data_IF_862862974212
#
_entry.id   IF_862862974212
#
_cell.length_a   1.000
_cell.length_b   1.000
_cell.length_c   1.000
_cell.angle_alpha   90.00
_cell.angle_beta   90.00
_cell.angle_gamma   90.00
#
_symmetry.space_group_name_H-M   'P 1'
#
loop_
_entity.id
_entity.type
_entity.pdbx_description
1 polymer ?
#
# COMPACT_ATOMS: atom_id res chain seq x y z
N UNK A 1 33.52 1.01 -3.83
CA UNK A 1 33.68 0.23 -2.55
C UNK A 1 32.41 0.44 -1.28
N UNK A 2 31.65 -1.68 -1.74
CA UNK A 2 30.85 -1.76 -1.77
C UNK A 2 30.32 -1.51 -0.28
N UNK A 3 29.87 0.07 0.49
CA UNK A 3 28.76 -0.51 1.94
C UNK A 3 27.68 -1.38 1.71
N UNK A 4 28.50 -2.92 2.07
CA UNK A 4 27.28 -4.19 2.59
C UNK A 4 27.17 -3.68 3.97
N UNK A 5 26.19 -3.43 4.35
CA UNK A 5 25.64 -3.14 5.82
C UNK A 5 25.74 -4.67 6.70
N UNK A 6 26.06 -5.43 6.00
CA UNK A 6 25.89 -6.85 6.77
C UNK A 6 27.37 -7.20 7.29
N UNK A 7 28.53 -6.46 7.76
CA UNK A 7 29.61 -7.09 8.24
C UNK A 7 30.41 -5.75 8.95
N UNK A 8 30.42 -5.03 9.41
CA UNK A 8 30.88 -3.94 10.21
C UNK A 8 30.73 -3.91 11.86
N UNK A 9 29.82 -4.24 12.30
CA UNK A 9 28.98 -4.02 13.57
C UNK A 9 29.43 -5.19 14.51
N UNK A 10 29.46 -5.57 15.57
CA UNK A 10 29.65 -6.48 16.61
C UNK A 10 27.86 -6.41 16.59
N UNK A 11 27.03 -8.06 16.73
CA UNK A 11 25.67 -7.71 16.71
C UNK A 11 25.61 -7.17 18.63
N UNK A 12 24.50 -6.45 18.35
CA UNK A 12 24.09 -5.48 19.57
C UNK A 12 23.19 -5.94 20.30
N UNK A 13 23.74 -6.88 21.56
CA UNK A 13 22.93 -7.89 22.31
C UNK A 13 22.23 -6.85 23.27
N UNK A 14 21.32 -6.65 23.20
CA UNK A 14 20.13 -6.15 23.84
C UNK A 14 19.72 -6.85 25.22
N UNK A 15 20.45 -8.10 25.09
CA UNK A 15 19.90 -9.01 26.26
C UNK A 15 20.50 -8.64 27.65
N UNK A 16 21.47 -7.96 28.00
CA UNK A 16 22.44 -7.46 28.93
C UNK A 16 21.13 -6.31 29.82
N UNK A 17 20.79 -5.02 28.98
CA UNK A 17 19.87 -4.38 29.19
C UNK A 17 18.22 -5.04 29.76
N UNK A 18 18.10 -6.03 29.09
CA UNK A 18 16.78 -6.72 29.10
C UNK A 18 16.83 -7.07 30.86
N UNK A 19 18.36 -7.73 30.87
CA UNK A 19 17.81 -8.39 32.19
C UNK A 19 18.31 -7.72 33.44
N UNK A 20 18.99 -6.44 33.65
CA UNK A 20 19.42 -5.86 34.29
C UNK A 20 18.07 -4.84 35.06
N UNK A 21 16.84 -4.83 33.57
CA UNK A 21 15.72 -4.09 33.69
C UNK A 21 14.83 -5.09 34.32
N UNK A 22 14.99 -6.19 34.02
CA UNK A 22 14.08 -7.67 35.08
C UNK A 22 14.40 -7.41 36.45
N UNK A 23 15.55 -7.31 36.56
CA UNK A 23 16.27 -7.31 38.30
C UNK A 23 15.81 -5.68 38.95
N UNK A 24 15.72 -4.64 38.45
CA UNK A 24 15.30 -3.39 38.59
C UNK A 24 14.42 -3.35 39.37
N UNK A 25 13.32 -4.07 38.56
CA UNK A 25 11.78 -3.79 38.73
C UNK A 25 11.73 -4.74 39.44
N UNK A 26 11.89 -6.26 39.81
CA UNK A 26 12.03 -7.10 41.10
C UNK A 26 12.54 -6.21 42.34
N UNK A 27 13.61 -5.52 42.21
CA UNK A 27 14.28 -4.61 43.42
C UNK A 27 13.11 -3.36 44.02
N UNK A 28 12.62 -3.02 42.86
CA UNK A 28 11.47 -1.92 42.87
C UNK A 28 10.04 -2.54 44.05
N UNK A 29 10.05 -3.74 43.35
CA UNK A 29 8.60 -4.05 44.29
C UNK A 29 8.80 -4.97 45.36
N UNK A 30 9.98 -5.03 45.73
CA UNK A 30 10.77 -5.97 46.91
C UNK A 30 10.81 -4.37 47.95
N UNK A 31 11.33 -3.72 47.05
CA UNK A 31 11.32 -2.45 48.52
C UNK A 31 10.03 -1.99 49.09
N UNK A 32 9.11 -1.81 47.78
CA UNK A 32 7.96 -1.19 48.33
C UNK A 32 7.36 -2.65 48.87
N UNK A 33 7.32 -3.75 49.25
CA UNK A 33 7.16 -4.91 50.27
C UNK A 33 7.89 -4.43 51.63
N UNK A 34 8.88 -4.27 51.52
CA UNK A 34 9.52 -4.01 52.15
C UNK A 34 9.97 -2.62 53.50
N UNK A 35 9.60 -1.46 52.31
CA UNK A 35 8.83 -0.47 53.27
C UNK A 35 7.72 -0.23 53.84
N UNK A 36 6.49 -0.93 53.45
CA UNK A 36 5.03 -1.23 54.33
C UNK A 36 5.03 -2.61 55.31
N UNK A 37 6.40 -3.29 55.51
CA UNK A 37 5.79 -4.14 56.85
C UNK A 37 7.48 -3.94 57.12
N UNK A 38 7.68 -2.85 57.13
CA UNK A 38 8.99 -2.40 57.84
C UNK A 38 10.07 -3.38 58.02
N UNK A 39 10.48 -4.42 56.65
CA UNK A 39 11.78 -4.98 56.97
C UNK A 39 12.83 -4.35 56.23
N UNK A 40 13.84 -3.92 57.05
CA UNK A 40 15.01 -3.45 57.04
C UNK A 40 16.02 -4.08 56.39
N UNK A 41 16.16 -5.41 56.86
CA UNK A 41 16.95 -6.35 56.25
C UNK A 41 16.63 -6.18 54.99
N UNK A 42 15.19 -6.69 54.37
CA UNK A 42 14.76 -6.93 52.83
C UNK A 42 14.96 -5.28 52.12
N UNK A 43 15.21 -4.31 53.00
CA UNK A 43 15.50 -3.11 52.08
C UNK A 43 16.38 -2.69 51.75
N UNK A 44 17.49 -2.69 53.18
CA UNK A 44 18.83 -2.42 52.46
C UNK A 44 19.32 -3.78 51.35
N UNK A 45 18.68 -4.86 51.11
CA UNK A 45 19.21 -5.78 50.30
C UNK A 45 18.75 -5.36 48.77
N UNK A 46 17.99 -5.03 48.84
CA UNK A 46 16.93 -5.00 47.98
C UNK A 46 17.25 -3.65 47.19
N UNK A 47 18.02 -2.58 48.12
CA UNK A 47 18.58 -0.95 47.62
C UNK A 47 19.63 -1.29 47.27
N UNK A 48 20.53 -1.93 47.53
CA UNK A 48 21.56 -2.10 46.57
C UNK A 48 21.84 -2.77 45.50
N UNK A 49 20.86 -4.15 45.44
CA UNK A 49 20.66 -4.58 44.02
C UNK A 49 19.91 -3.41 43.10
N UNK A 50 18.87 -2.69 43.61
CA UNK A 50 18.70 -1.95 43.05
C UNK A 50 19.60 -0.62 42.04
N UNK A 51 20.52 -0.11 43.34
CA UNK A 51 21.38 0.43 42.63
C UNK A 51 22.68 0.05 41.99
N UNK A 52 22.73 -1.50 42.26
CA UNK A 52 24.09 -1.91 40.87
C UNK A 52 23.42 -2.34 39.96
N UNK A 53 21.97 -2.69 39.65
CA UNK A 53 21.11 -2.85 38.78
C UNK A 53 21.00 -1.57 37.52
N UNK A 54 20.74 -0.31 38.66
CA UNK A 54 21.07 0.92 37.64
C UNK A 54 21.97 1.55 37.80
N UNK A 55 23.23 1.00 37.97
CA UNK A 55 24.50 1.47 37.52
C UNK A 55 24.92 0.47 36.16
N UNK A 56 24.67 -0.74 36.10
CA UNK A 56 24.77 -1.53 35.09
C UNK A 56 23.67 -1.13 34.06
N UNK A 57 22.90 -0.66 34.01
CA UNK A 57 21.84 -0.47 32.94
C UNK A 57 22.75 0.91 32.05
N UNK A 58 23.14 1.96 33.04
CA UNK A 58 23.76 3.09 32.80
C UNK A 58 25.23 2.22 31.96
N UNK A 59 26.07 1.36 32.43
CA UNK A 59 27.34 1.23 31.98
C UNK A 59 27.14 0.41 30.40
N UNK A 60 26.29 0.20 30.28
CA UNK A 60 25.81 -1.05 29.41
C UNK A 60 25.17 -0.44 28.20
N UNK A 61 24.36 0.89 28.51
CA UNK A 61 24.06 2.10 27.82
C UNK A 61 25.15 2.20 27.28
N UNK A 62 25.97 2.70 28.22
CA UNK A 62 26.80 4.39 27.81
C UNK A 62 28.09 3.27 26.46
N UNK A 63 27.97 1.63 26.86
CA UNK A 63 28.68 1.35 25.52
C UNK A 63 27.78 0.90 24.67
N UNK A 64 26.55 0.43 24.26
CA UNK A 64 25.92 0.38 23.30
C UNK A 64 25.53 1.45 22.68
N UNK A 65 25.01 2.56 22.64
CA UNK A 65 24.81 3.79 22.23
C UNK A 65 25.83 3.90 21.25
N UNK A 66 27.11 4.25 21.32
CA UNK A 66 27.56 4.86 20.12
C UNK A 66 27.58 3.79 18.64
N UNK A 67 27.60 2.54 18.65
CA UNK A 67 27.37 1.48 17.87
C UNK A 67 25.86 1.70 17.48
N UNK A 68 25.00 1.89 18.00
CA UNK A 68 23.62 2.03 17.67
C UNK A 68 23.57 3.19 16.88
N UNK A 69 24.21 3.97 17.12
CA UNK A 69 23.77 5.67 16.62
C UNK A 69 24.89 5.11 14.93
N UNK A 70 25.87 4.81 15.48
CA UNK A 70 27.02 4.52 13.64
C UNK A 70 25.83 3.46 13.21
N UNK A 71 25.30 3.04 13.41
CA UNK A 71 24.36 2.09 12.59
C UNK A 71 23.80 2.20 12.12
N UNK A 72 22.79 3.18 12.84
CA UNK A 72 21.71 4.23 12.40
C UNK A 72 22.60 5.17 11.39
N UNK A 73 23.48 5.58 11.89
CA UNK A 73 23.72 6.78 10.48
C UNK A 73 23.90 6.09 9.41
N UNK A 74 25.01 4.62 9.61
CA UNK A 74 25.23 3.92 8.05
C UNK A 74 23.69 3.39 7.37
N UNK A 75 23.06 3.07 8.28
CA UNK A 75 21.56 3.01 7.48
C UNK A 75 21.03 4.76 6.77
N UNK A 76 21.18 5.44 7.39
CA UNK A 76 20.74 6.83 6.68
C UNK A 76 21.83 7.26 5.43
N UNK A 77 23.13 6.82 5.67
CA UNK A 77 23.85 6.99 4.61
C UNK A 77 23.73 6.04 3.40
N UNK A 78 23.35 5.04 3.92
CA UNK A 78 22.75 3.99 2.60
C UNK A 78 21.56 4.11 1.99
N UNK A 79 20.58 4.93 2.19
CA UNK A 79 19.34 5.63 1.71
C UNK A 79 19.69 6.31 0.27
N UNK A 80 20.56 6.55 0.57
CA UNK A 80 21.14 8.09 -0.43
C UNK A 80 21.91 7.72 -0.99
N UNK A 81 22.29 5.75 -1.63
CA UNK A 81 23.24 5.80 -2.15
C UNK A 81 21.93 4.98 -3.59
N UNK A 82 22.80 4.76 -4.58
CA UNK A 82 22.20 3.90 -5.80
C UNK A 82 22.00 2.38 -5.26
N UNK A 83 22.87 2.16 -4.41
CA UNK A 83 22.58 0.67 -4.49
C UNK A 83 21.50 0.17 -3.25
N UNK A 84 20.82 1.38 -2.59
CA UNK A 84 19.26 1.43 -1.93
C UNK A 84 18.50 0.92 -2.91
N UNK A 85 18.39 1.74 -3.55
CA UNK A 85 17.44 2.03 -5.20
C UNK A 85 17.67 0.51 -6.17
N UNK A 86 18.61 -0.30 -6.15
CA UNK A 86 18.71 -1.21 -6.86
C UNK A 86 18.44 -2.31 -5.93
N UNK A 87 18.81 -1.97 -4.65
CA UNK A 87 18.11 -3.24 -3.96
C UNK A 87 16.57 -3.95 -3.72
N UNK A 88 16.31 -1.92 -3.52
CA UNK A 88 14.34 -1.98 -3.56
C UNK A 88 13.94 -2.62 -4.55
N UNK A 89 14.10 -1.84 -5.79
CA UNK A 89 13.49 -2.44 -7.30
C UNK A 89 14.15 -4.18 -7.48
N UNK A 90 14.98 -4.72 -7.08
CA UNK A 90 14.61 -6.20 -6.70
C UNK A 90 14.12 -6.60 -5.94
N UNK A 91 13.72 -6.32 -4.72
CA UNK A 91 12.84 -6.55 -3.72
C UNK A 91 11.68 -6.60 -4.51
N UNK A 92 10.92 -5.43 -4.55
CA UNK A 92 10.08 -5.42 -5.51
C UNK A 92 9.38 -6.33 -6.96
N UNK A 93 10.73 -6.61 -7.75
CA UNK A 93 10.46 -7.76 -8.68
C UNK A 93 10.15 -9.02 -7.96
N UNK A 94 11.12 -9.64 -6.96
CA UNK A 94 11.01 -10.92 -6.25
C UNK A 94 9.71 -10.85 -5.79
N UNK A 95 8.99 -9.66 -5.03
CA UNK A 95 7.36 -9.40 -5.10
C UNK A 95 6.44 -9.52 -5.80
N UNK A 96 6.63 -9.71 -7.57
CA UNK A 96 6.03 -10.14 -8.28
C UNK A 96 5.15 -8.47 -8.44
N UNK A 97 5.77 -7.64 -8.16
CA UNK A 97 5.14 -6.21 -8.53
C UNK A 97 6.02 -5.51 -9.69
N UNK A 98 5.11 -5.37 -10.85
CA UNK A 98 5.23 -4.12 -12.01
C UNK A 98 5.16 -3.49 -11.53
N UNK A 99 6.01 -2.37 -12.15
CA UNK A 99 6.49 -0.62 -11.23
C UNK A 99 7.43 -0.02 -12.76
N UNK A 100 6.63 1.31 -12.99
CA UNK A 100 7.15 1.94 -13.85
C UNK A 100 7.36 3.00 -13.03
N UNK A 101 8.25 4.20 -13.88
CA UNK A 101 9.00 5.19 -12.98
C UNK A 101 10.76 5.23 -12.61
N UNK A 102 10.93 5.86 -12.15
CA UNK A 102 12.16 6.00 -11.04
C UNK A 102 12.34 6.58 -10.03
N UNK A 103 13.69 6.59 -9.18
CA UNK A 103 13.60 6.66 -7.51
C UNK A 103 13.49 8.25 -7.75
N UNK A 104 12.70 9.20 -6.82
CA UNK A 104 11.97 8.30 -5.89
C UNK A 104 10.47 8.16 -6.16
N UNK A 105 10.17 8.08 -7.36
CA UNK A 105 8.44 7.97 -7.33
C UNK A 105 8.27 6.57 -8.56
N UNK A 106 7.69 5.86 -7.94
CA UNK A 106 7.52 5.07 -8.41
C UNK A 106 6.03 4.74 -8.74
N UNK A 107 5.11 4.24 -9.95
CA UNK A 107 3.82 3.45 -9.84
C UNK A 107 3.99 2.21 -10.01
N UNK A 108 3.12 1.61 -9.65
CA UNK A 108 2.02 0.27 -9.93
C UNK A 108 0.74 0.59 -9.77
N UNK A 109 -0.19 0.51 -10.97
CA UNK A 109 -1.65 1.24 -10.71
C UNK A 109 -2.13 -0.09 -9.73
N UNK A 110 -3.47 -0.10 -8.75
CA UNK A 110 -3.32 1.59 -8.45
C UNK A 110 -2.63 2.64 -7.74
N UNK A 111 -1.61 1.99 -7.40
CA UNK A 111 -1.11 3.08 -6.52
C UNK A 111 0.29 3.70 -7.13
N UNK A 112 0.86 4.64 -6.36
CA UNK A 112 2.29 5.83 -6.85
C UNK A 112 2.96 5.89 -5.63
N UNK A 113 4.04 5.36 -5.27
CA UNK A 113 4.83 5.44 -4.09
C UNK A 113 5.68 6.79 -4.55
N UNK A 114 5.94 7.32 -3.15
CA UNK A 114 7.24 8.65 -3.53
C UNK A 114 7.69 8.27 -1.89
N UNK A 115 9.31 8.52 -2.32
CA UNK A 115 10.28 8.48 -0.87
C UNK A 115 10.63 9.64 -0.50
N UNK A 116 10.43 10.32 0.70
CA UNK A 116 10.44 11.10 1.56
C UNK A 116 11.43 10.87 2.40
N UNK A 117 13.06 10.88 1.73
CA UNK A 117 14.03 11.08 2.60
C UNK A 117 14.17 11.92 4.01
N UNK A 118 13.91 12.70 3.66
CA UNK A 118 13.74 14.29 4.40
C UNK A 118 13.51 14.14 6.00
N UNK A 119 12.17 13.29 5.69
CA UNK A 119 11.51 13.15 7.08
C UNK A 119 11.51 11.62 7.27
N UNK A 120 12.24 10.43 6.76
CA UNK A 120 12.62 9.41 6.67
C UNK A 120 11.05 7.91 6.48
N UNK A 121 10.38 8.55 5.54
CA UNK A 121 9.08 7.59 5.31
C UNK A 121 8.51 7.69 3.69
N UNK A 122 7.88 6.55 3.63
CA UNK A 122 7.55 6.28 2.15
C UNK A 122 6.09 6.44 2.46
N UNK A 123 5.53 7.10 0.99
CA UNK A 123 4.05 7.17 0.98
C UNK A 123 3.19 6.35 -0.35
N UNK A 124 2.39 5.79 -0.07
CA UNK A 124 1.53 4.55 -0.86
C UNK A 124 0.16 5.37 -1.08
N UNK A 125 0.38 5.77 -2.19
CA UNK A 125 -0.90 6.96 -2.25
C UNK A 125 -1.85 5.55 -3.15
N UNK A 126 -3.25 6.49 -2.74
CA UNK A 126 -4.17 5.91 -3.51
C UNK A 126 -4.89 6.96 -3.69
N UNK A 127 -5.32 7.98 -5.06
CA UNK A 127 -6.06 8.47 -5.32
C UNK A 127 -5.63 9.77 -4.64
N UNK A 128 -6.61 10.46 -3.41
CA UNK A 128 -6.45 11.51 -2.43
C UNK A 128 -5.93 10.76 -1.11
N UNK A 129 -5.69 9.57 -0.80
CA UNK A 129 -5.48 9.04 0.30
C UNK A 129 -3.69 8.46 -0.02
N UNK A 130 -3.36 8.90 1.39
CA UNK A 130 -1.89 8.32 1.23
C UNK A 130 -1.69 7.27 2.64
N UNK A 131 -1.32 6.55 2.45
CA UNK A 131 -0.36 5.50 3.73
C UNK A 131 0.87 5.89 4.10
N UNK A 132 1.45 6.10 4.86
CA UNK A 132 2.24 6.63 5.54
C UNK A 132 3.35 5.28 6.06
N UNK A 133 4.60 4.98 5.67
CA UNK A 133 4.72 3.70 6.27
C UNK A 133 6.62 4.53 6.89
N UNK A 134 6.81 4.25 7.68
CA UNK A 134 8.44 4.57 8.30
C UNK A 134 9.49 3.11 8.34
N UNK A 135 8.90 2.31 7.79
CA UNK A 135 9.87 1.25 7.33
C UNK A 135 10.69 1.15 6.04
N UNK A 136 12.13 1.73 6.02
CA UNK A 136 12.93 1.80 4.93
C UNK A 136 13.51 0.68 4.11
N UNK A 137 13.57 -0.36 5.52
CA UNK A 137 14.58 -1.30 5.12
C UNK A 137 13.65 -1.93 3.51
N UNK A 138 14.70 -2.55 2.69
CA UNK A 138 14.20 -2.87 1.27
C UNK A 138 13.39 -3.64 1.17
N UNK A 139 13.42 -5.02 1.48
CA UNK A 139 12.51 -6.21 1.84
C UNK A 139 11.56 -5.54 2.60
N UNK A 140 10.97 -5.81 3.78
CA UNK A 140 10.58 -5.61 4.34
C UNK A 140 9.05 -4.11 4.07
N UNK A 141 9.59 -3.27 2.99
CA UNK A 141 8.96 -2.39 2.48
C UNK A 141 8.36 -2.63 1.21
N UNK A 142 8.67 -3.75 0.40
CA UNK A 142 8.56 -4.46 -0.44
C UNK A 142 7.18 -5.52 -0.03
N UNK A 143 7.85 -5.85 1.04
CA UNK A 143 6.25 -6.87 1.43
C UNK A 143 5.41 -6.26 1.97
N UNK A 144 5.39 -5.31 2.67
CA UNK A 144 4.53 -4.67 2.93
C UNK A 144 3.23 -3.70 1.79
N UNK A 145 4.10 -3.06 0.50
CA UNK A 145 3.49 -2.89 -0.31
C UNK A 145 2.91 -4.20 -1.21
N UNK A 146 3.69 -5.17 -1.38
CA UNK A 146 2.56 -6.70 -1.76
C UNK A 146 1.87 -6.87 -1.00
N UNK A 147 1.11 -6.14 0.44
CA UNK A 147 0.26 -6.95 1.19
C UNK A 147 -1.04 -5.88 0.63
N UNK A 148 -0.40 -4.54 0.65
CA UNK A 148 -1.38 -3.73 0.07
C UNK A 148 -1.95 -3.56 -0.87
N UNK A 149 -0.96 -4.42 -2.15
CA UNK A 149 -1.12 -4.44 -3.65
C UNK A 149 -2.16 -5.79 -3.46
N UNK A 150 -2.34 -6.83 -3.06
CA UNK A 150 -2.60 -7.97 -2.92
C UNK A 150 -3.76 -7.64 -2.08
N UNK A 151 -4.06 -6.65 -1.22
CA UNK A 151 -5.55 -6.31 -0.76
C UNK A 151 -6.30 -6.04 -1.39
N UNK A 152 -6.25 -4.85 -2.64
CA UNK A 152 -6.95 -4.58 -3.81
C UNK A 152 -7.07 -5.68 -4.39
N UNK A 153 -6.40 -6.66 -4.97
CA UNK A 153 -5.93 -7.29 -5.86
C UNK A 153 -6.85 -8.71 -5.80
N UNK A 154 -7.18 -8.97 -4.01
CA UNK A 154 -7.71 -9.73 -3.81
C UNK A 154 -8.72 -9.17 -3.12
N UNK A 155 -8.91 -8.27 -2.57
CA UNK A 155 -10.40 -7.65 -2.29
C UNK A 155 -11.20 -7.73 -3.82
N UNK A 156 -11.78 -9.00 -3.93
CA UNK A 156 -12.33 -9.47 -4.92
C UNK A 156 -13.04 -8.66 -5.73
N UNK A 157 -12.29 -8.45 -7.14
CA UNK A 157 -12.28 -7.62 -7.56
C UNK A 157 -13.67 -8.32 -8.87
N UNK A 158 -14.83 -7.99 -8.17
CA UNK A 158 -16.45 -8.76 -8.76
C UNK A 158 -16.65 -8.42 -10.14
N UNK A 159 -15.77 -8.69 -10.66
CA UNK A 159 -16.28 -8.36 -12.30
C UNK A 159 -17.55 -7.88 -12.75
N UNK A 160 -18.56 -9.31 -11.62
CA UNK A 160 -20.11 -9.04 -12.28
C UNK A 160 -20.98 -8.21 -11.12
N UNK A 161 -20.43 -8.24 -10.61
CA UNK A 161 -21.26 -6.46 -9.64
C UNK A 161 -20.60 -5.24 -10.61
N UNK A 162 -19.70 -4.99 -10.81
CA UNK A 162 -18.34 -4.14 -11.39
C UNK A 162 -19.23 -4.27 -12.83
N UNK A 163 -19.86 -5.15 -13.62
CA UNK A 163 -20.36 -4.86 -14.92
C UNK A 163 -22.00 -4.56 -14.79
N UNK A 164 -22.26 -5.05 -13.70
CA UNK A 164 -23.74 -4.46 -13.34
C UNK A 164 -23.82 -3.08 -12.97
N UNK A 165 -22.77 -2.21 -12.31
CA UNK A 165 -22.39 -0.85 -12.01
C UNK A 165 -22.41 -0.69 -13.22
N UNK A 166 -21.39 -0.45 -14.31
CA UNK A 166 -20.85 0.04 -15.53
C UNK A 166 -22.84 -0.30 -16.50
N UNK A 167 -23.22 -1.20 -16.55
CA UNK A 167 -24.47 -1.01 -16.89
C UNK A 167 -25.63 -0.02 -16.50
N UNK A 168 -25.76 -0.04 -15.41
CA UNK A 168 -26.81 0.77 -14.51
C UNK A 168 -26.39 2.15 -14.90
N UNK A 169 -24.94 2.60 -14.66
CA UNK A 169 -24.36 4.01 -14.95
C UNK A 169 -24.59 4.57 -16.57
N UNK A 170 -23.96 3.07 -17.16
CA UNK A 170 -24.11 2.93 -18.86
C UNK A 170 -25.84 3.73 -19.33
N UNK A 171 -26.45 3.01 -18.37
CA UNK A 171 -28.32 3.17 -18.88
C UNK A 171 -28.37 4.87 -18.87
N UNK A 172 -28.22 5.21 -17.53
CA UNK A 172 -27.95 6.49 -16.78
C UNK A 172 -27.49 7.35 -17.88
N UNK A 173 -25.88 7.18 -18.33
CA UNK A 173 -25.67 7.68 -18.93
C UNK A 173 -25.87 8.36 -20.65
N UNK A 174 -26.26 7.29 -21.01
CA UNK A 174 -26.38 7.32 -22.88
C UNK A 174 -28.39 7.65 -22.85
N UNK A 175 -29.05 7.82 -22.09
CA UNK A 175 -30.35 8.82 -21.70
C UNK A 175 -30.06 10.10 -21.51
N UNK A 176 -28.78 10.73 -21.01
CA UNK A 176 -28.54 11.74 -20.80
C UNK A 176 -27.78 12.54 -21.76
N UNK A 177 -27.16 11.88 -22.28
CA UNK A 177 -25.93 12.28 -23.74
C UNK A 177 -27.09 12.06 -24.64
N UNK A 178 -28.38 11.40 -24.75
CA UNK A 178 -28.99 11.10 -26.35
C UNK A 178 -30.04 11.84 -26.09
N UNK A 179 -30.79 12.59 -24.77
CA UNK A 179 -31.74 12.92 -24.12
C UNK A 179 -33.04 11.90 -24.49
N UNK A 180 -32.95 10.60 -24.00
CA UNK A 180 -34.04 9.83 -24.37
C UNK A 180 -34.41 9.27 -22.97
N UNK A 181 -35.57 8.49 -22.78
CA UNK A 181 -36.47 7.81 -21.40
C UNK A 181 -35.37 6.64 -21.56
N UNK A 182 -35.37 6.27 -22.32
CA UNK A 182 -34.86 4.97 -22.53
C UNK A 182 -33.61 4.65 -23.13
N UNK A 183 -32.29 3.53 -22.55
CA UNK A 183 -31.16 3.80 -23.02
C UNK A 183 -31.05 2.87 -24.24
N UNK A 184 -30.24 3.51 -25.79
CA UNK A 184 -29.96 3.78 -26.97
C UNK A 184 -28.86 2.73 -26.83
N UNK A 185 -28.91 0.99 -26.91
CA UNK A 185 -28.32 -0.35 -27.07
C UNK A 185 -27.37 0.40 -28.41
N UNK A 186 -25.89 -0.45 -28.22
CA UNK A 186 -25.34 -0.47 -29.36
C UNK A 186 -24.62 1.47 -29.37
N UNK A 187 -24.95 2.24 -28.41
CA UNK A 187 -24.58 3.44 -28.36
C UNK A 187 -23.53 3.76 -27.51
N UNK A 188 -22.30 3.95 -28.29
CA UNK A 188 -20.70 4.63 -27.31
C UNK A 188 -21.41 5.61 -26.39
N UNK A 189 -20.93 5.50 -24.77
CA UNK A 189 -21.26 6.89 -24.00
C UNK A 189 -19.46 6.85 -23.27
N UNK A 190 -18.88 8.17 -23.16
CA UNK A 190 -18.05 8.28 -22.36
C UNK A 190 -17.90 7.87 -21.38
N UNK A 191 -16.50 7.07 -21.06
CA UNK A 191 -16.11 6.43 -19.76
C UNK A 191 -16.09 7.74 -18.52
N UNK A 192 -15.65 8.35 -18.91
CA UNK A 192 -16.12 9.65 -17.97
C UNK A 192 -16.92 10.16 -17.34
N UNK A 193 -17.95 10.31 -18.04
CA UNK A 193 -19.64 10.40 -18.08
C UNK A 193 -19.68 9.11 -16.91
N UNK A 194 -19.33 7.88 -17.69
CA UNK A 194 -20.30 6.60 -16.74
C UNK A 194 -19.41 6.77 -14.95
N UNK A 195 -18.03 7.25 -15.08
CA UNK A 195 -17.19 7.51 -13.94
C UNK A 195 -18.41 8.62 -12.82
N UNK A 196 -18.41 9.67 -13.72
CA UNK A 196 -19.13 10.37 -12.72
C UNK A 196 -20.55 10.42 -12.45
N UNK A 197 -21.15 8.99 -13.32
CA UNK A 197 -22.51 8.72 -12.74
C UNK A 197 -22.00 7.65 -11.29
N UNK A 198 -21.01 6.26 -11.83
CA UNK A 198 -20.93 5.76 -10.45
C UNK A 198 -20.55 6.69 -9.03
N UNK A 199 -19.78 8.06 -9.56
CA UNK A 199 -19.25 8.62 -7.93
C UNK A 199 -20.21 10.18 -7.85
N UNK A 200 -21.48 10.00 -8.11
CA UNK A 200 -22.17 11.00 -8.03
C UNK A 200 -22.41 11.85 -6.60
N UNK A 201 -22.26 10.47 -5.48
CA UNK A 201 -22.13 11.12 -4.51
C UNK A 201 -20.52 11.75 -3.96
N UNK A 202 -20.21 12.78 -3.46
CA UNK A 202 -18.87 13.32 -2.90
C UNK A 202 -18.04 12.49 -2.19
N UNK A 203 -18.99 11.68 -1.31
CA UNK A 203 -18.09 10.16 -0.30
C UNK A 203 -17.54 9.43 -1.28
N UNK A 204 -18.51 9.02 -2.12
CA UNK A 204 -17.96 7.80 -3.36
C UNK A 204 -17.08 8.00 -4.10
N UNK A 205 -16.72 9.67 -4.26
CA UNK A 205 -15.39 10.28 -4.93
C UNK A 205 -13.89 9.58 -4.21
N UNK A 206 -14.10 9.67 -2.65
CA UNK A 206 -13.40 9.33 -2.18
C UNK A 206 -12.86 8.12 -1.74
N UNK A 207 -13.77 7.46 -1.60
CA UNK A 207 -13.86 5.73 -1.71
C UNK A 207 -13.22 5.00 -2.76
N UNK A 208 -14.00 5.89 -3.79
CA UNK A 208 -13.69 5.44 -4.99
C UNK A 208 -12.78 6.28 -6.19
N UNK A 209 -11.85 6.42 -5.69
CA UNK A 209 -10.48 7.38 -7.05
C UNK A 209 -10.98 7.13 -8.45
N UNK A 210 -10.65 8.03 -9.32
CA UNK A 210 -10.64 7.50 -10.24
C UNK A 210 -9.49 6.84 -11.14
N UNK A 211 -8.57 6.92 -10.34
CA UNK A 211 -7.11 5.58 -10.89
C UNK A 211 -8.08 4.14 -10.38
N UNK A 212 -8.48 4.03 -9.42
CA UNK A 212 -9.35 2.61 -8.99
C UNK A 212 -9.81 2.45 -10.14
N UNK A 213 -10.95 3.12 -10.62
CA UNK A 213 -11.84 2.54 -11.82
C UNK A 213 -10.95 2.28 -13.20
N UNK A 214 -10.07 3.05 -13.19
CA UNK A 214 -9.00 2.48 -14.21
C UNK A 214 -8.23 1.24 -14.16
N UNK A 215 -8.19 0.91 -13.13
CA UNK A 215 -7.52 0.07 -12.76
C UNK A 215 -8.66 -1.34 -12.71
N UNK A 216 -9.49 -0.81 -12.42
CA UNK A 216 -11.06 -2.12 -12.84
C UNK A 216 -11.09 -2.21 -14.24
N UNK A 217 -10.93 -1.45 -14.60
CA UNK A 217 -11.02 -1.44 -16.29
C UNK A 217 -10.12 -1.98 -17.08
N UNK A 218 -8.93 -1.72 -16.89
CA UNK A 218 -7.68 -2.62 -16.82
C UNK A 218 -8.29 -4.02 -16.25
N UNK A 219 -8.41 -4.14 -15.37
CA UNK A 219 -8.69 -6.33 -14.97
C UNK A 219 -9.33 -6.75 -15.69
N UNK A 220 -10.71 -5.61 -16.43
CA UNK A 220 -11.89 -6.34 -16.94
C UNK A 220 -11.48 -6.69 -18.22
N UNK A 221 -10.65 -5.42 -18.99
CA UNK A 221 -9.96 -5.86 -20.62
C UNK A 221 -9.16 -6.84 -20.63
N UNK A 222 -8.96 -7.53 -19.47
CA UNK A 222 -8.29 -9.07 -19.54
C UNK A 222 -9.33 -10.16 -19.66
N UNK A 223 -10.56 -10.08 -19.77
CA UNK A 223 -11.48 -10.78 -19.58
C UNK A 223 -11.63 -11.32 -21.15
N UNK A 224 -11.30 -12.39 -21.34
CA UNK A 224 -12.08 -13.00 -22.69
C UNK A 224 -13.39 -12.85 -23.08
N UNK A 225 -14.30 -12.62 -22.14
CA UNK A 225 -15.97 -12.68 -22.42
C UNK A 225 -16.36 -11.13 -21.24
N UNK A 226 -16.60 -10.47 -22.03
CA UNK A 226 -17.42 -9.07 -21.85
C UNK A 226 -19.00 -8.85 -21.81
N UNK A 227 -19.34 -9.90 -21.47
CA UNK A 227 -20.74 -10.40 -21.38
C UNK A 227 -21.27 -10.33 -19.72
N UNK A 228 -22.33 -10.32 -20.24
CA UNK A 228 -23.43 -10.11 -18.64
C UNK A 228 -24.70 -10.73 -18.93
N UNK A 229 -24.64 -11.78 -18.09
CA UNK A 229 -25.94 -13.12 -18.02
C UNK A 229 -26.29 -13.18 -19.55
N UNK A 230 -25.24 -13.55 -20.48
CA UNK A 230 -25.59 -13.33 -22.20
C UNK A 230 -26.63 -12.88 -22.48
N UNK A 231 -26.86 -11.55 -22.34
CA UNK A 231 -28.30 -10.34 -22.54
C UNK A 231 -27.13 -9.20 -22.60
N UNK A 232 -26.19 -8.88 -22.08
CA UNK A 232 -25.74 -7.47 -22.56
C UNK A 232 -23.83 -8.02 -22.93
N UNK A 233 -23.44 -7.55 -23.68
CA UNK A 233 -21.98 -7.27 -24.29
C UNK A 233 -21.24 -5.78 -24.20
N UNK A 234 -20.10 -5.93 -23.63
CA UNK A 234 -19.06 -5.21 -23.29
C UNK A 234 -18.36 -4.98 -24.45
N UNK A 235 -17.87 -3.56 -25.01
CA UNK A 235 -17.39 -2.99 -26.28
C UNK A 235 -16.70 -1.65 -25.32
N UNK A 236 -14.98 -2.05 -25.35
CA UNK A 236 -14.47 -0.50 -25.07
C UNK A 236 -13.78 -0.29 -26.85
N UNK A 237 -14.54 1.39 -26.20
CA UNK A 237 -14.05 2.65 -27.38
C UNK A 237 -12.73 2.69 -27.82
N UNK A 238 -12.29 2.59 -28.47
CA UNK A 238 -10.57 3.66 -28.42
C UNK A 238 -10.92 5.24 -28.92
N UNK A 239 -10.00 5.95 -28.70
CA UNK A 239 -9.89 7.57 -29.23
C UNK A 239 -8.74 8.12 -29.80
N UNK A 240 -8.33 8.64 -30.78
CA UNK A 240 -7.41 9.64 -31.21
C UNK A 240 -7.13 10.43 -30.36
N UNK A 241 -7.65 10.64 -29.64
CA UNK A 241 -7.84 12.60 -28.87
C UNK A 241 -7.22 11.36 -27.34
N UNK A 242 -5.79 11.75 -27.20
CA UNK A 242 -5.05 11.56 -25.62
C UNK A 242 -6.05 12.10 -24.72
N UNK A 243 -6.46 13.35 -25.09
CA UNK A 243 -6.71 14.10 -23.93
C UNK A 243 -8.15 13.35 -22.99
N UNK A 244 -9.08 12.51 -23.96
CA UNK A 244 -10.50 12.10 -23.94
C UNK A 244 -10.20 10.59 -23.46
N UNK A 245 -8.91 9.76 -23.74
CA UNK A 245 -8.51 8.26 -23.45
C UNK A 245 -8.59 8.47 -21.26
N UNK A 246 -8.88 7.89 -21.22
CA UNK A 246 -8.08 6.64 -19.77
C UNK A 246 -7.37 5.37 -20.20
N UNK A 247 -6.05 5.89 -19.61
CA UNK A 247 -4.98 5.12 -19.30
C UNK A 247 -5.51 4.28 -18.71
N UNK A 248 -5.75 2.66 -19.14
CA UNK A 248 -5.52 1.19 -18.37
C UNK A 248 -4.42 0.51 -18.78
N UNK A 249 -4.05 0.09 -17.16
CA UNK A 249 -2.76 -0.73 -17.61
C UNK A 249 -3.07 -2.54 -16.60
N UNK A 250 -3.25 -3.40 -17.70
CA UNK A 250 -3.31 -4.87 -17.43
C UNK A 250 -2.66 -5.23 -16.34
N UNK A 251 -2.79 -6.54 -15.97
CA UNK A 251 -2.02 -7.09 -14.85
C UNK A 251 -0.54 -7.44 -15.11
N UNK A 252 -0.25 -7.35 -16.57
CA UNK A 252 1.30 -7.30 -17.33
C UNK A 252 1.70 -6.32 -17.27
N UNK A 253 1.15 -4.96 -16.83
CA UNK A 253 2.20 -3.73 -16.98
C UNK A 253 1.66 -3.13 -18.42
N UNK A 254 0.71 -3.89 -19.59
CA UNK A 254 0.43 -3.24 -20.83
C UNK A 254 -0.32 -1.88 -20.64
N UNK A 255 -0.12 -1.07 -21.31
CA UNK A 255 -1.14 0.58 -21.23
C UNK A 255 -1.97 0.09 -22.71
N UNK A 256 -3.36 0.35 -22.01
CA UNK A 256 -4.47 0.41 -23.39
C UNK A 256 -4.75 2.28 -22.96
N UNK A 257 -5.38 2.76 -24.79
CA UNK A 257 -6.12 4.02 -24.33
C UNK A 257 -7.68 3.98 -25.00
N UNK A 258 -8.66 3.85 -23.72
CA UNK A 258 -9.94 3.92 -23.95
C UNK A 258 -10.55 4.58 -23.33
N UNK A 259 -11.56 5.10 -24.13
CA UNK A 259 -12.59 6.20 -24.05
C UNK A 259 -14.06 6.33 -24.06
N UNK A 260 -14.79 5.24 -24.28
CA UNK A 260 -15.71 4.89 -24.48
C UNK A 260 -16.25 3.41 -24.39
N UNK A 261 -17.55 3.62 -23.71
CA UNK A 261 -18.17 1.97 -23.27
C UNK A 261 -19.27 1.94 -24.32
N UNK A 262 -19.73 0.87 -25.10
CA UNK A 262 -20.70 0.77 -25.74
C UNK A 262 -21.51 -1.10 -25.11
N UNK A 263 -22.59 -0.38 -24.98
CA UNK A 263 -23.26 -1.95 -24.34
C UNK A 263 -24.09 -2.48 -25.82
N UNK A 264 -24.17 -3.40 -25.80
CA UNK A 264 -25.28 -4.36 -26.84
C UNK A 264 -26.19 -4.51 -25.88
N UNK A 265 -27.25 -5.62 -26.47
CA UNK A 265 -28.65 -5.98 -25.80
C UNK A 265 -28.86 -7.25 -27.06
N UNK A 266 -28.61 -8.34 -26.35
CA UNK A 266 -28.63 -9.17 -27.44
C UNK A 266 -30.03 -9.68 -27.44
N UNK A 267 -30.66 -9.53 -28.32
CA UNK A 267 -32.05 -10.30 -28.48
C UNK A 267 -32.08 -12.05 -28.42
N UNK A 268 -32.62 -12.51 -27.46
CA UNK A 268 -32.97 -14.15 -27.19
C UNK A 268 -33.75 -14.48 -28.06
N UNK A 269 -33.57 -15.53 -28.98
CA UNK A 269 -35.11 -15.64 -29.58
C UNK A 269 -35.58 -16.45 -28.73
N UNK A 270 -37.48 -15.90 -28.87
CA UNK A 270 -38.08 -16.77 -27.91
C UNK A 270 -38.27 -17.84 -28.68
N UNK A 271 -37.88 -19.15 -27.82
CA UNK A 271 -38.00 -20.26 -28.12
C UNK A 271 -39.40 -20.53 -27.99
N UNK A 272 -40.13 -20.56 -29.13
CA UNK A 272 -41.63 -20.98 -28.62
C UNK A 272 -41.89 -22.55 -28.42
#
# INVERSE_FOLDING_TARGET
>A
MELNPKESSPPISWNLLEDNTHILAKSVKHLKKAQKKWDFRLFEQMKQQFQESLNNIKESWNALEPYVENEMTLHKEYLATEQFIKDFEHELAESNILFQGEFPDYIFPPFHLHFDLENYHVLLILGRKSQRFSILQPRELAILIANEYKTIYNRRFNSKNFLKDLLNAYKIANCLSFKQKEALWGKAVSLDKIYEILTVRRSTHQEYPKILFQFELGLLKERFDLSLNEEYVFEFGFTRSARKALVVVDSQGRESRISTLTIYKEERPHVD
#
